data_IF_644102329494
#
_entry.id   IF_644102329494
#
_cell.length_a   1.000
_cell.length_b   1.000
_cell.length_c   1.000
_cell.angle_alpha   90.00
_cell.angle_beta   90.00
_cell.angle_gamma   90.00
#
_symmetry.space_group_name_H-M   'P 1'
#
loop_
_entity.id
_entity.type
_entity.pdbx_description
1 polymer ?
#
# COMPACT_ATOMS: atom_id res chain seq x y z
N UNK A 1 18.03 -6.81 -6.47
CA UNK A 1 18.03 -6.06 -4.93
C UNK A 1 16.13 -5.22 -5.88
N UNK A 2 15.12 -6.36 -5.08
CA UNK A 2 13.97 -5.41 -5.40
C UNK A 2 13.94 -3.98 -4.91
N UNK A 3 13.52 -3.44 -4.80
CA UNK A 3 12.94 -1.63 -4.33
C UNK A 3 12.39 -1.95 -3.64
N UNK A 4 12.44 -1.67 -1.98
CA UNK A 4 11.47 -1.46 -1.17
C UNK A 4 10.97 -0.47 -1.10
N UNK A 5 9.04 -0.59 -1.23
CA UNK A 5 8.21 0.43 -1.52
C UNK A 5 7.56 0.58 -0.10
N UNK A 6 7.75 2.16 0.38
CA UNK A 6 6.61 2.18 1.69
C UNK A 6 5.48 1.89 1.56
N UNK A 7 4.25 1.59 2.49
CA UNK A 7 2.94 1.88 2.68
C UNK A 7 2.55 2.96 1.83
N UNK A 8 3.11 4.21 2.31
CA UNK A 8 3.00 5.19 1.65
C UNK A 8 2.98 5.76 -0.16
N UNK A 9 4.30 5.25 -0.18
CA UNK A 9 4.44 5.05 -1.89
C UNK A 9 3.57 4.03 -2.53
N UNK A 10 3.07 3.06 -1.60
CA UNK A 10 1.90 2.30 -2.35
C UNK A 10 0.60 2.53 -2.27
N UNK A 11 0.16 3.27 -1.06
CA UNK A 11 -0.83 3.74 -1.09
C UNK A 11 -1.23 5.23 -2.30
N UNK A 12 -0.57 5.48 -2.99
CA UNK A 12 -0.29 6.60 -3.67
C UNK A 12 -0.27 6.31 -5.37
N UNK A 13 0.29 5.01 -5.52
CA UNK A 13 0.39 4.52 -7.06
C UNK A 13 -0.49 3.42 -7.13
N UNK A 14 -1.24 3.14 -7.94
CA UNK A 14 -2.04 2.06 -8.10
C UNK A 14 -1.19 0.59 -8.84
N UNK A 15 -0.36 0.81 -9.34
CA UNK A 15 0.26 0.06 -10.15
C UNK A 15 0.89 -0.41 -8.82
N UNK A 16 1.64 0.03 -8.31
CA UNK A 16 2.00 -0.30 -6.99
C UNK A 16 1.03 -1.28 -6.11
N UNK A 17 0.33 -0.58 -5.77
CA UNK A 17 -1.28 -1.42 -4.98
C UNK A 17 -2.07 -2.28 -5.66
N UNK A 18 -1.51 -2.54 -7.15
CA UNK A 18 -2.00 -3.83 -7.51
C UNK A 18 -0.85 -4.92 -7.29
N UNK A 19 0.45 -4.70 -7.82
CA UNK A 19 1.09 -5.61 -7.43
C UNK A 19 1.55 -6.22 -6.50
N UNK A 20 0.90 -5.18 -5.02
CA UNK A 20 1.50 -5.14 -3.58
C UNK A 20 0.46 -5.80 -2.66
N UNK A 21 -0.93 -5.35 -2.88
CA UNK A 21 -1.72 -5.12 -1.86
C UNK A 21 -3.07 -5.69 -3.50
N UNK A 22 -3.37 -5.67 -4.26
CA UNK A 22 -4.28 -6.28 -4.81
C UNK A 22 -3.91 -7.15 -6.16
N UNK A 23 -2.96 -8.09 -6.15
CA UNK A 23 -2.53 -8.55 -7.78
C UNK A 23 -3.62 -9.16 -8.26
N UNK A 24 -5.32 -9.17 -7.56
CA UNK A 24 -6.01 -9.74 -8.64
C UNK A 24 -7.08 -8.71 -9.09
N UNK A 25 -6.81 -7.68 -8.82
CA UNK A 25 -7.45 -6.10 -9.31
C UNK A 25 -9.12 -6.12 -8.68
N UNK A 26 -9.18 -6.24 -7.43
CA UNK A 26 -10.08 -6.56 -7.19
C UNK A 26 -11.15 -5.31 -6.48
N UNK A 27 -10.20 -4.38 -6.75
CA UNK A 27 -10.52 -2.71 -6.96
C UNK A 27 -9.97 -2.36 -7.68
N UNK A 28 -11.08 -1.39 -8.43
CA UNK A 28 -10.77 -0.28 -9.72
C UNK A 28 -10.28 0.88 -9.33
N UNK A 29 -9.52 1.56 -10.16
CA UNK A 29 -8.33 2.83 -10.11
C UNK A 29 -9.39 3.44 -9.48
N UNK A 30 -10.52 3.87 -9.90
CA UNK A 30 -11.26 4.88 -9.64
C UNK A 30 -11.75 4.80 -7.76
N UNK A 31 -11.89 3.51 -7.67
CA UNK A 31 -12.18 3.21 -5.97
C UNK A 31 -10.99 3.35 -5.18
N UNK A 32 -9.69 3.32 -5.94
CA UNK A 32 -8.60 3.54 -5.13
C UNK A 32 -8.41 5.40 -5.19
N UNK A 33 -8.44 5.88 -6.23
CA UNK A 33 -8.34 7.19 -6.19
C UNK A 33 -9.31 7.88 -5.38
N UNK A 34 -10.54 7.26 -5.06
CA UNK A 34 -11.69 7.76 -4.13
C UNK A 34 -11.29 7.31 -2.19
N UNK A 35 -10.76 6.74 -2.57
CA UNK A 35 -9.89 6.05 -0.66
C UNK A 35 -8.78 7.12 -0.81
N UNK A 36 -8.99 7.84 0.61
CA UNK A 36 -7.97 8.70 1.09
C UNK A 36 -6.45 7.65 1.28
N UNK A 37 -5.30 7.97 0.97
CA UNK A 37 -3.65 7.31 1.28
C UNK A 37 -4.15 6.61 2.66
N UNK A 38 -4.20 7.70 3.28
CA UNK A 38 -4.06 7.14 4.92
C UNK A 38 -4.94 6.01 5.50
N UNK A 39 -6.20 5.95 4.36
CA UNK A 39 -6.90 4.44 4.87
C UNK A 39 -6.35 3.50 4.31
N UNK A 40 -5.62 3.72 2.69
CA UNK A 40 -5.06 2.52 2.11
C UNK A 40 -3.47 2.22 2.75
N UNK A 41 -3.52 2.72 3.33
CA UNK A 41 -2.26 2.90 4.69
C UNK A 41 -2.44 2.02 5.66
N UNK A 42 -3.61 2.08 6.10
CA UNK A 42 -3.91 1.58 7.38
C UNK A 42 -4.46 0.10 7.20
N UNK A 43 -4.79 -0.29 5.95
CA UNK A 43 -5.44 -1.97 4.91
C UNK A 43 -3.85 -2.61 4.79
N UNK A 44 -3.23 -1.61 4.46
CA UNK A 44 -2.12 -2.41 4.46
C UNK A 44 -1.13 -3.15 5.64
N UNK A 45 -1.15 -2.02 6.76
CA UNK A 45 -0.97 -2.27 8.25
C UNK A 45 -1.35 -3.82 8.77
N UNK A 46 -2.90 -3.32 8.35
CA UNK A 46 -4.03 -4.19 9.12
C UNK A 46 -3.80 -5.74 8.47
N UNK A 47 -3.44 -6.03 7.53
CA UNK A 47 -3.32 -7.12 6.36
C UNK A 47 -1.90 -7.63 6.00
N UNK A 48 -0.87 -7.22 6.51
CA UNK A 48 0.37 -7.28 6.23
C UNK A 48 1.27 -6.88 7.96
N UNK A 49 0.83 -6.12 8.65
CA UNK A 49 1.43 -5.77 10.05
C UNK A 49 1.81 -4.55 9.48
N UNK A 50 2.24 -3.65 10.79
CA UNK A 50 2.58 -2.41 10.75
C UNK A 50 4.32 -2.29 10.01
N UNK A 51 4.04 -1.55 8.76
CA UNK A 51 5.68 -1.13 8.44
C UNK A 51 6.85 -0.96 9.38
N UNK A 52 7.29 -1.64 9.51
CA UNK A 52 8.49 -1.72 10.52
C UNK A 52 9.52 -0.51 10.01
N UNK A 53 9.23 0.14 10.29
CA UNK A 53 10.05 1.65 10.70
C UNK A 53 11.60 0.96 11.02
N UNK A 54 12.18 1.03 10.57
CA UNK A 54 13.52 0.49 11.15
C UNK A 54 14.16 1.66 12.00
N UNK A 55 13.81 1.95 12.83
CA UNK A 55 14.21 2.69 14.07
C UNK A 55 15.45 1.97 14.83
N UNK A 56 16.37 2.01 14.30
CA UNK A 56 17.82 1.67 14.94
C UNK A 56 18.13 2.37 15.59
N UNK A 57 17.99 1.94 17.07
CA UNK A 57 18.42 2.64 18.59
C UNK A 57 19.52 2.40 18.67
#
# INVERSE_FOLDING_TARGET
>A
MGKQHSYEEIAKDYELWGEYVDPQATMTESEFDEMPDGEKVKMQEDMFGKEETTENN
#
